data_IF_266338627512
#
_entry.id   IF_266338627512
#
_cell.length_a   1.000
_cell.length_b   1.000
_cell.length_c   1.000
_cell.angle_alpha   90.00
_cell.angle_beta   90.00
_cell.angle_gamma   90.00
#
_symmetry.space_group_name_H-M   'P 1'
#
loop_
_entity.id
_entity.type
_entity.pdbx_description
1 polymer ?
#
# COMPACT_ATOMS: atom_id res chain seq x y z
N UNK A 1 23.95 -1.09 11.25
CA UNK A 1 23.28 -1.26 10.43
C UNK A 1 22.48 -0.32 9.85
N UNK A 2 23.01 0.65 8.84
CA UNK A 2 22.35 1.63 8.23
C UNK A 2 21.48 1.30 7.34
N UNK A 3 20.02 2.22 7.58
CA UNK A 3 18.54 2.47 6.50
C UNK A 3 18.60 3.83 6.32
N UNK A 4 18.60 3.45 4.95
CA UNK A 4 18.09 5.07 4.16
C UNK A 4 16.73 5.16 4.01
N UNK A 5 15.83 5.42 4.39
CA UNK A 5 14.26 6.09 4.27
C UNK A 5 14.53 7.48 3.54
N UNK A 6 13.88 7.46 2.25
CA UNK A 6 13.33 8.55 1.34
C UNK A 6 12.08 8.95 1.88
N UNK A 7 12.20 10.19 2.95
CA UNK A 7 10.38 10.76 3.00
C UNK A 7 10.51 10.28 4.35
N UNK A 8 10.32 11.40 5.48
CA UNK A 8 9.57 11.31 6.74
C UNK A 8 8.67 11.75 6.92
N UNK A 9 7.73 11.34 6.08
CA UNK A 9 6.52 11.34 6.35
C UNK A 9 5.29 11.11 7.63
N UNK A 10 4.06 10.70 7.40
CA UNK A 10 3.46 9.82 9.18
C UNK A 10 4.02 8.80 8.88
N UNK A 11 4.32 7.79 7.27
CA UNK A 11 4.90 6.88 7.47
C UNK A 11 5.93 6.45 7.69
N UNK A 12 6.75 7.21 6.37
CA UNK A 12 8.46 7.30 6.97
C UNK A 12 8.76 6.88 8.72
N UNK A 13 8.10 7.77 9.17
CA UNK A 13 8.74 8.32 10.81
C UNK A 13 8.07 6.98 11.85
N UNK A 14 6.97 6.09 11.37
CA UNK A 14 6.75 4.94 11.79
C UNK A 14 8.32 4.33 11.78
N UNK A 15 8.07 3.72 10.70
CA UNK A 15 9.22 2.52 10.32
C UNK A 15 10.64 3.32 10.84
N UNK A 16 10.81 4.74 10.82
CA UNK A 16 12.49 5.15 11.29
C UNK A 16 12.09 4.79 12.90
N UNK A 17 11.46 4.64 13.77
CA UNK A 17 10.91 4.61 14.88
C UNK A 17 11.20 3.44 15.66
N UNK A 18 10.64 2.15 14.44
CA UNK A 18 10.49 0.95 14.24
C UNK A 18 12.19 0.29 14.49
N UNK A 19 12.83 0.90 13.16
CA UNK A 19 14.19 0.49 13.00
C UNK A 19 15.07 0.97 13.99
N UNK A 20 15.18 1.99 14.55
CA UNK A 20 16.20 3.06 15.64
C UNK A 20 15.75 1.42 16.68
N UNK A 21 14.50 1.20 17.33
CA UNK A 21 14.44 0.33 17.97
C UNK A 21 15.29 -1.03 17.90
N UNK A 22 15.45 -1.35 17.01
CA UNK A 22 15.84 -2.83 16.26
C UNK A 22 18.18 -2.61 16.34
N UNK A 23 18.28 -1.28 16.33
CA UNK A 23 19.22 -0.77 16.52
C UNK A 23 20.06 -0.66 15.05
N UNK A 24 19.30 0.28 14.13
CA UNK A 24 19.69 0.34 12.93
C UNK A 24 19.55 1.92 13.12
N UNK A 25 20.56 2.32 12.15
CA UNK A 25 20.78 3.97 12.21
C UNK A 25 20.13 4.05 10.87
N UNK A 26 19.03 5.02 11.14
CA UNK A 26 18.51 5.90 10.13
C UNK A 26 19.21 7.15 9.11
N UNK A 27 19.30 6.97 7.94
CA UNK A 27 19.95 8.00 7.13
C UNK A 27 18.47 8.77 6.02
N UNK A 28 18.38 10.08 6.78
CA UNK A 28 17.12 10.17 6.13
C UNK A 28 17.48 10.83 4.46
N UNK A 29 16.41 10.67 3.70
CA UNK A 29 16.83 11.78 2.42
C UNK A 29 15.21 12.23 2.40
N UNK A 30 15.16 13.54 2.35
CA UNK A 30 14.26 14.23 2.33
C UNK A 30 14.20 15.28 0.99
N UNK A 31 12.69 16.28 0.64
CA UNK A 31 12.55 17.08 -0.34
C UNK A 31 13.37 17.85 -0.17
N UNK A 32 14.29 17.54 -1.71
CA UNK A 32 15.43 18.58 -2.00
C UNK A 32 17.16 17.83 -1.62
N UNK A 33 16.89 16.57 -1.28
CA UNK A 33 18.30 16.37 -0.86
C UNK A 33 18.73 15.45 -2.77
N UNK A 34 19.89 15.88 -2.56
CA UNK A 34 20.28 14.89 -3.93
C UNK A 34 20.93 13.67 -3.35
N UNK A 35 20.60 12.63 -3.79
CA UNK A 35 20.11 11.19 -3.66
C UNK A 35 21.75 10.75 -3.87
N UNK A 36 22.40 10.81 -5.31
CA UNK A 36 23.96 10.39 -5.27
C UNK A 36 24.59 10.94 -4.23
N UNK A 37 25.10 12.11 -3.72
CA UNK A 37 25.46 13.04 -2.87
C UNK A 37 25.31 11.47 -0.96
N UNK A 38 24.12 11.66 -1.19
CA UNK A 38 23.80 10.93 0.31
C UNK A 38 24.85 9.21 0.37
N UNK A 39 24.46 8.64 -1.52
CA UNK A 39 24.68 7.68 -1.28
C UNK A 39 26.21 7.50 -2.13
N UNK A 40 26.52 8.04 -2.17
CA UNK A 40 28.39 8.26 -1.43
C UNK A 40 28.52 8.35 -0.65
N UNK A 41 28.11 8.58 0.26
CA UNK A 41 28.31 8.57 2.00
C UNK A 41 27.87 7.24 2.22
N UNK A 42 26.73 6.66 1.99
CA UNK A 42 25.98 5.69 2.23
C UNK A 42 26.18 4.04 1.17
N UNK A 43 26.90 3.53 0.50
CA UNK A 43 26.91 3.13 -0.53
C UNK A 43 26.25 1.66 -0.68
N UNK A 44 26.37 1.18 1.03
CA UNK A 44 25.96 -0.12 1.40
C UNK A 44 24.82 -0.56 2.49
N UNK A 45 23.47 0.69 2.25
CA UNK A 45 22.36 0.28 3.09
C UNK A 45 21.79 -1.06 3.46
N UNK A 46 21.62 -1.09 4.27
CA UNK A 46 21.12 -3.00 4.45
C UNK A 46 19.20 -2.45 3.64
N UNK A 47 19.21 -1.35 4.00
CA UNK A 47 17.58 -1.06 2.83
C UNK A 47 17.22 0.29 2.72
N UNK A 48 16.98 0.37 1.73
CA UNK A 48 16.18 1.69 1.18
C UNK A 48 14.57 1.44 1.44
N UNK A 49 14.49 2.28 1.97
CA UNK A 49 12.46 2.48 2.41
C UNK A 49 12.09 3.53 1.60
N UNK A 50 11.57 3.60 0.54
CA UNK A 50 10.99 4.29 -0.58
C UNK A 50 9.40 4.88 0.60
N UNK A 51 9.51 5.74 1.28
CA UNK A 51 8.10 6.27 1.99
C UNK A 51 8.11 7.88 1.45
N UNK A 52 7.79 8.14 0.27
CA UNK A 52 7.13 9.46 0.19
C UNK A 52 6.18 9.28 -0.74
N UNK A 53 5.27 10.55 -1.22
CA UNK A 53 3.51 10.72 -1.30
C UNK A 53 3.60 10.11 -2.62
N UNK A 54 2.15 9.65 -2.83
CA UNK A 54 1.91 8.83 -4.54
C UNK A 54 2.14 9.31 -5.37
N UNK A 55 1.74 10.85 -5.85
CA UNK A 55 2.55 11.40 -6.58
C UNK A 55 4.13 11.18 -7.08
N UNK A 56 4.89 10.94 -6.14
CA UNK A 56 6.45 11.26 -6.16
C UNK A 56 7.04 9.77 -6.18
N UNK A 57 6.36 8.93 -6.19
CA UNK A 57 6.82 7.50 -6.21
C UNK A 57 7.72 7.19 -7.35
N UNK A 58 7.22 7.49 -9.04
CA UNK A 58 7.73 7.47 -9.89
C UNK A 58 8.93 8.36 -10.34
N UNK A 59 8.77 9.35 -9.71
CA UNK A 59 10.32 10.16 -9.81
C UNK A 59 11.33 9.41 -8.97
N UNK A 60 11.22 9.20 -7.98
CA UNK A 60 12.08 8.54 -6.90
C UNK A 60 12.43 7.22 -7.38
N UNK A 61 11.84 6.39 -8.08
CA UNK A 61 12.60 5.13 -8.77
C UNK A 61 13.35 5.42 -10.09
N UNK A 62 12.72 6.48 -10.93
CA UNK A 62 13.66 6.76 -11.37
C UNK A 62 14.81 7.04 -11.22
N UNK A 63 14.70 8.26 -10.53
CA UNK A 63 16.36 8.50 -10.14
C UNK A 63 17.38 7.99 -9.13
N UNK A 64 16.39 6.80 -8.72
CA UNK A 64 17.29 5.74 -7.48
C UNK A 64 18.60 5.76 -8.06
N UNK A 65 19.71 5.84 -6.87
CA UNK A 65 21.22 5.44 -7.19
C UNK A 65 21.46 3.97 -6.81
N UNK A 66 22.10 3.61 -8.30
CA UNK A 66 22.25 2.49 -8.62
C UNK A 66 23.16 1.25 -7.78
N UNK A 67 23.38 1.92 -6.75
CA UNK A 67 24.14 1.00 -5.55
C UNK A 67 23.09 0.82 -4.75
N UNK A 68 22.06 1.39 -4.10
CA UNK A 68 20.67 0.94 -3.83
C UNK A 68 19.79 0.68 -4.24
N UNK A 69 19.29 0.35 -5.56
CA UNK A 69 18.64 -0.71 -6.12
C UNK A 69 18.28 -1.83 -5.70
N UNK A 70 19.59 -2.72 -6.02
CA UNK A 70 18.89 -4.47 -4.81
C UNK A 70 18.52 -4.08 -3.59
N UNK A 71 18.78 -3.07 -2.99
CA UNK A 71 17.93 -3.01 -1.16
C UNK A 71 16.69 -2.18 -1.07
N UNK A 72 16.08 -1.75 -1.98
CA UNK A 72 15.09 -0.97 -2.42
C UNK A 72 13.84 -1.51 -1.23
N UNK A 73 13.28 -0.87 -0.42
CA UNK A 73 12.00 -0.68 0.00
C UNK A 73 10.36 -0.23 -0.38
N UNK A 74 9.52 -0.75 -1.06
CA UNK A 74 8.53 0.26 -1.60
C UNK A 74 7.10 -0.22 -0.20
N UNK A 75 6.78 1.44 0.12
CA UNK A 75 5.81 1.54 0.51
C UNK A 75 5.01 2.17 -0.20
N UNK A 76 3.49 2.10 -0.38
CA UNK A 76 2.25 3.13 -1.21
C UNK A 76 1.19 2.33 -1.49
N UNK A 77 0.00 2.78 -0.56
CA UNK A 77 -1.56 2.32 -1.18
C UNK A 77 -1.38 1.86 -2.80
N UNK A 78 -2.08 1.47 -3.18
CA UNK A 78 -2.50 0.67 -4.41
C UNK A 78 -1.40 0.65 -4.69
N UNK A 79 -0.22 -0.04 -4.78
CA UNK A 79 0.81 -0.29 -5.27
C UNK A 79 0.76 -1.64 -5.97
N UNK A 80 1.55 -2.04 -7.11
CA UNK A 80 1.27 -3.30 -7.78
C UNK A 80 2.26 -3.53 -8.73
N UNK A 81 2.70 -4.57 -9.09
CA UNK A 81 4.25 -5.29 -10.14
C UNK A 81 4.37 -4.24 -10.91
N UNK A 82 3.63 -3.49 -12.07
CA UNK A 82 4.13 -2.81 -12.95
C UNK A 82 4.33 -1.45 -12.72
N UNK A 83 4.02 -0.96 -11.13
CA UNK A 83 4.58 0.06 -10.80
C UNK A 83 6.14 0.44 -10.66
N UNK A 84 7.05 -0.85 -10.05
CA UNK A 84 8.51 -1.14 -9.83
C UNK A 84 9.08 -1.78 -11.49
N UNK A 85 8.47 -2.69 -11.91
CA UNK A 85 8.72 -3.30 -13.08
C UNK A 85 9.10 -2.45 -14.39
N UNK A 86 8.16 -1.40 -14.40
CA UNK A 86 8.49 -0.11 -15.34
C UNK A 86 9.87 -0.15 -15.31
N UNK A 87 10.52 0.05 -14.11
CA UNK A 87 11.74 0.62 -13.64
C UNK A 87 13.04 -0.31 -13.63
N UNK A 88 12.74 -1.32 -13.92
CA UNK A 88 13.68 -2.78 -14.42
C UNK A 88 13.93 -3.12 -12.37
N UNK A 89 12.79 -3.04 -11.34
CA UNK A 89 13.18 -3.43 -10.07
C UNK A 89 13.01 -5.26 -10.02
N UNK A 90 14.27 -5.72 -9.52
CA UNK A 90 13.93 -6.81 -9.73
C UNK A 90 13.90 -6.90 -8.23
N UNK A 91 12.64 -8.15 -7.94
CA UNK A 91 12.26 -8.46 -6.49
C UNK A 91 12.41 -7.34 -5.27
N UNK A 92 12.17 -5.90 -5.65
CA UNK A 92 12.03 -5.10 -4.20
C UNK A 92 11.77 -5.83 -3.39
N UNK A 93 11.73 -5.14 -2.02
CA UNK A 93 10.81 -5.55 -0.56
C UNK A 93 9.73 -4.87 -0.31
N UNK A 94 8.75 -4.90 0.13
CA UNK A 94 7.50 -4.74 -0.61
C UNK A 94 6.31 -4.92 0.29
N UNK A 95 5.97 -3.83 1.49
CA UNK A 95 5.18 -4.06 2.35
C UNK A 95 3.70 -3.28 2.09
N UNK A 96 2.76 -4.17 2.07
CA UNK A 96 0.89 -3.58 2.24
C UNK A 96 1.14 -3.07 3.67
N UNK A 97 0.78 -2.17 3.99
CA UNK A 97 0.04 -1.30 5.48
C UNK A 97 -0.97 -1.43 5.56
N UNK A 98 -0.97 -2.53 6.58
CA UNK A 98 -2.38 -2.41 7.64
C UNK A 98 -2.76 -1.52 8.69
N UNK A 99 -2.19 -0.71 9.24
CA UNK A 99 -1.92 0.35 10.29
C UNK A 99 -2.77 1.50 9.76
N UNK A 100 -3.56 2.38 10.49
CA UNK A 100 -3.67 3.67 10.00
C UNK A 100 -2.69 4.40 11.36
N UNK A 101 -2.12 5.50 10.65
CA UNK A 101 -1.21 6.29 11.41
C UNK A 101 -2.13 7.91 11.02
N UNK A 102 -2.56 9.02 11.96
CA UNK A 102 -3.36 10.07 11.76
C UNK A 102 -1.96 10.84 12.73
N UNK A 103 -2.16 12.41 12.42
CA UNK A 103 -1.29 13.14 12.81
C UNK A 103 -1.86 13.39 14.32
N UNK A 104 -0.38 12.82 15.53
CA UNK A 104 -0.78 13.16 16.89
C UNK A 104 -1.29 12.01 17.88
N UNK A 105 -2.39 10.64 16.59
CA UNK A 105 -2.23 9.57 17.08
C UNK A 105 -1.60 8.40 17.04
N UNK A 106 -1.05 7.83 17.74
CA UNK A 106 -0.42 6.77 17.52
C UNK A 106 -1.10 5.65 16.84
N UNK A 107 0.09 5.03 15.89
CA UNK A 107 -0.53 3.61 14.62
C UNK A 107 -1.36 2.92 15.25
N UNK A 108 -2.57 2.96 14.85
CA UNK A 108 -3.74 1.77 15.20
C UNK A 108 -3.43 0.34 14.23
N UNK A 109 -3.36 -0.16 14.50
CA UNK A 109 -3.29 -2.12 13.61
C UNK A 109 -4.72 -1.97 13.58
N UNK A 110 -5.11 -2.44 11.99
CA UNK A 110 -6.51 -3.20 11.62
C UNK A 110 -5.93 -4.95 11.42
N UNK A 111 -4.60 -5.30 10.70
CA UNK A 111 -4.69 -6.55 11.04
C UNK A 111 -3.21 -6.58 10.17
N UNK A 112 -2.50 -7.70 10.56
CA UNK A 112 -0.75 -7.48 10.36
C UNK A 112 -0.40 -7.68 8.72
N UNK A 113 0.37 -6.55 8.51
CA UNK A 113 1.07 -6.25 7.37
C UNK A 113 2.29 -7.00 6.62
N UNK A 114 1.55 -7.68 5.62
CA UNK A 114 2.38 -8.48 4.54
C UNK A 114 3.74 -7.94 4.26
N UNK A 115 4.61 -8.76 4.36
CA UNK A 115 6.03 -7.81 3.69
C UNK A 115 6.48 -9.53 2.76
N UNK A 116 7.21 -9.17 1.52
CA UNK A 116 8.02 -9.90 0.78
C UNK A 116 9.01 -9.12 0.35
N UNK A 117 9.99 -10.41 -0.07
CA UNK A 117 11.55 -10.11 -0.53
C UNK A 117 12.72 -9.47 0.68
N UNK A 118 13.94 -9.32 -0.07
CA UNK A 118 15.49 -9.31 0.98
C UNK A 118 14.87 -8.69 2.52
N UNK A 119 14.29 -7.42 2.45
CA UNK A 119 14.59 -6.57 3.52
C UNK A 119 13.09 -7.04 4.56
N UNK A 120 12.46 -8.43 4.20
CA UNK A 120 11.40 -8.26 5.11
C UNK A 120 11.34 -8.86 6.54
N UNK A 121 12.06 -9.31 6.53
CA UNK A 121 12.62 -9.75 7.81
C UNK A 121 12.94 -8.64 8.97
N UNK A 122 13.54 -7.66 8.39
CA UNK A 122 14.37 -6.64 9.11
C UNK A 122 12.86 -5.72 9.29
N UNK A 123 12.41 -5.33 8.17
CA UNK A 123 10.86 -4.27 8.25
C UNK A 123 9.68 -5.44 9.44
N UNK A 124 9.84 -6.43 9.57
CA UNK A 124 8.54 -7.45 10.35
C UNK A 124 9.25 -7.36 11.63
N UNK A 125 10.73 -7.25 12.00
CA UNK A 125 11.23 -7.00 13.18
C UNK A 125 11.03 -5.63 13.58
N UNK A 126 11.49 -4.63 12.44
CA UNK A 126 10.81 -3.13 13.11
C UNK A 126 9.95 -2.63 13.78
N UNK A 127 8.58 -3.05 13.22
CA UNK A 127 7.14 -3.05 13.49
C UNK A 127 6.82 -3.58 14.46
N UNK A 128 7.40 -4.82 14.53
CA UNK A 128 7.11 -5.36 15.98
C UNK A 128 8.21 -5.41 17.22
N UNK A 129 8.77 -4.13 16.94
CA UNK A 129 9.97 -3.07 18.02
C UNK A 129 8.72 -2.46 18.41
N UNK A 130 7.73 -1.84 17.56
CA UNK A 130 6.40 -0.93 17.72
C UNK A 130 5.14 -1.13 18.22
N UNK A 131 4.71 -2.41 18.73
CA UNK A 131 3.63 -2.95 18.58
C UNK A 131 2.93 -3.53 17.43
N UNK A 132 3.22 -3.04 16.08
CA UNK A 132 2.55 -2.86 14.75
C UNK A 132 3.02 -4.37 14.22
N UNK A 133 1.81 -5.47 14.22
CA UNK A 133 1.71 -6.62 13.32
C UNK A 133 2.29 -6.94 12.24
N UNK A 134 3.59 -7.58 11.55
CA UNK A 134 3.68 -7.42 10.30
C UNK A 134 4.07 -8.92 10.33
N UNK A 135 3.82 -9.69 8.78
CA UNK A 135 4.36 -11.12 8.74
C UNK A 135 5.17 -11.38 7.33
N UNK A 136 6.30 -11.90 7.17
CA UNK A 136 6.48 -12.50 5.94
C UNK A 136 5.74 -13.19 5.15
N UNK A 137 5.85 -13.08 3.77
CA UNK A 137 4.76 -13.70 2.63
C UNK A 137 5.74 -13.57 1.54
N UNK A 138 5.59 -15.47 0.71
CA UNK A 138 6.51 -15.15 -0.39
C UNK A 138 6.31 -14.35 -1.61
N UNK A 139 7.48 -14.06 -1.95
CA UNK A 139 6.68 -13.41 -3.59
C UNK A 139 6.34 -13.59 -4.84
N UNK A 140 6.18 -13.23 -5.82
CA UNK A 140 5.37 -13.35 -6.52
C UNK A 140 3.82 -13.50 -6.32
N UNK A 141 3.04 -14.44 -6.49
CA UNK A 141 1.85 -14.72 -6.18
C UNK A 141 1.41 -14.24 -5.24
N UNK A 142 1.64 -14.58 -4.10
CA UNK A 142 1.60 -14.52 -2.52
C UNK A 142 1.42 -13.05 -2.15
N UNK A 143 2.36 -12.28 -2.44
CA UNK A 143 2.51 -10.40 -2.75
C UNK A 143 1.52 -10.54 -3.55
N UNK A 144 1.56 -10.62 -4.53
CA UNK A 144 0.65 -9.85 -5.39
C UNK A 144 -1.20 -9.88 -4.56
N UNK A 145 -1.76 -11.55 -4.41
CA UNK A 145 -2.33 -11.66 -3.64
C UNK A 145 -3.02 -10.64 -2.48
N UNK A 146 -1.75 -10.24 -1.79
CA UNK A 146 -1.97 -9.24 -0.28
C UNK A 146 -2.17 -7.68 -1.18
N UNK A 147 -1.65 -7.27 -2.08
CA UNK A 147 -1.44 -6.05 -2.62
C UNK A 147 -2.54 -5.93 -2.90
N UNK A 148 -3.51 -7.08 -4.11
CA UNK A 148 -4.69 -6.47 -4.71
C UNK A 148 -6.02 -6.84 -3.65
N UNK A 149 -5.62 -7.80 -2.57
CA UNK A 149 -6.74 -7.56 -1.37
C UNK A 149 -6.45 -6.37 -0.67
N UNK A 150 -5.73 -5.58 -0.39
CA UNK A 150 -5.41 -4.73 0.08
C UNK A 150 -6.20 -3.03 -0.33
N UNK A 151 -6.01 -3.51 -2.26
CA UNK A 151 -6.52 -2.58 -3.07
C UNK A 151 -8.07 -2.69 -3.03
N UNK A 152 -8.30 -4.02 -2.98
CA UNK A 152 -9.87 -4.23 -3.17
C UNK A 152 -10.76 -3.86 -1.66
N UNK A 153 -10.02 -3.75 -0.77
CA UNK A 153 -10.76 -3.34 0.61
C UNK A 153 -10.30 -1.47 0.55
N UNK A 154 -9.62 -1.14 0.29
CA UNK A 154 -9.16 0.46 0.31
C UNK A 154 -10.32 1.14 -0.73
N UNK A 155 -10.37 0.27 -2.20
CA UNK A 155 -11.28 1.02 -3.46
C UNK A 155 -13.03 0.56 -2.83
N UNK A 156 -12.95 -0.31 -2.33
CA UNK A 156 -14.25 -0.89 -2.16
C UNK A 156 -14.98 -0.06 -1.11
N UNK A 157 -14.28 -0.24 0.14
CA UNK A 157 -15.02 1.05 1.28
C UNK A 157 -14.94 2.37 0.71
N UNK A 158 -14.08 3.04 -0.03
CA UNK A 158 -14.00 4.44 -0.23
C UNK A 158 -15.06 4.68 -1.32
N UNK A 159 -14.94 4.01 -2.22
CA UNK A 159 -16.11 4.12 -3.33
C UNK A 159 -17.04 3.77 -3.03
N UNK A 160 -17.57 3.16 -2.60
CA UNK A 160 -19.02 2.62 -1.48
C UNK A 160 -19.53 3.70 -0.29
N UNK A 161 -18.59 4.43 0.19
CA UNK A 161 -18.34 5.26 1.19
C UNK A 161 -19.07 6.70 -0.07
N UNK A 162 -19.01 6.73 -0.80
CA UNK A 162 -19.41 8.22 -1.18
C UNK A 162 -20.50 8.14 -1.47
N UNK A 163 -21.53 6.85 -1.66
CA UNK A 163 -23.10 6.87 -1.34
C UNK A 163 -23.44 6.94 0.30
N UNK A 164 -22.59 5.66 0.55
CA UNK A 164 -23.52 5.28 1.79
C UNK A 164 -22.96 6.10 3.35
N UNK A 165 -21.87 6.81 3.13
CA UNK A 165 -21.01 6.98 4.23
C UNK A 165 -21.04 5.95 5.34
N UNK A 166 -20.67 6.16 7.06
CA UNK A 166 -20.86 4.96 7.62
C UNK A 166 -19.49 5.09 7.87
N UNK A 167 -19.34 3.93 8.47
CA UNK A 167 -18.50 2.69 9.18
C UNK A 167 -18.28 1.44 8.33
N UNK A 168 -17.03 1.18 8.17
CA UNK A 168 -17.13 -0.01 7.23
C UNK A 168 -18.32 -1.11 7.34
N UNK A 169 -18.52 -1.53 8.90
CA UNK A 169 -19.38 -2.65 9.74
C UNK A 169 -21.23 -2.10 9.37
N UNK A 170 -21.08 -0.73 8.85
CA UNK A 170 -22.42 -0.34 8.74
C UNK A 170 -22.81 -0.64 6.71
N UNK A 171 -21.25 -0.24 5.84
CA UNK A 171 -21.46 -0.47 4.89
C UNK A 171 -22.01 -2.29 4.02
N UNK A 172 -21.21 -3.02 5.49
CA UNK A 172 -21.46 -4.30 5.06
C UNK A 172 -23.11 -4.86 5.54
N UNK A 173 -22.98 -4.54 7.18
CA UNK A 173 -24.48 -4.52 7.53
C UNK A 173 -25.84 -4.21 6.79
N UNK A 174 -25.96 -3.20 6.14
CA UNK A 174 -26.57 -2.24 5.63
C UNK A 174 -27.05 -2.13 3.88
N UNK A 175 -25.73 -2.40 3.61
CA UNK A 175 -25.33 -2.69 2.37
C UNK A 175 -24.53 -3.21 1.65
N UNK A 176 -24.56 -4.19 1.80
CA UNK A 176 -23.89 -5.75 1.32
C UNK A 176 -23.88 -5.82 -0.16
N UNK A 177 -25.30 -6.10 -0.55
CA UNK A 177 -25.35 -5.83 -2.20
C UNK A 177 -24.72 -4.73 -3.05
N UNK A 178 -24.43 -3.64 -2.51
CA UNK A 178 -24.00 -2.75 -2.97
C UNK A 178 -22.72 -2.36 -3.03
N UNK A 179 -22.05 -2.50 -1.98
CA UNK A 179 -20.95 -3.30 -1.86
C UNK A 179 -19.98 -4.13 -2.58
N UNK A 180 -20.65 -4.71 -2.89
CA UNK A 180 -19.90 -5.95 -3.69
C UNK A 180 -20.42 -6.06 -5.19
N UNK A 181 -21.15 -5.16 -5.25
CA UNK A 181 -21.68 -4.65 -6.72
C UNK A 181 -19.99 -3.65 -7.22
N UNK A 182 -19.69 -2.88 -6.30
CA UNK A 182 -18.59 -1.90 -6.20
C UNK A 182 -17.18 -2.73 -6.19
N UNK A 183 -17.06 -3.76 -5.09
CA UNK A 183 -16.19 -4.27 -5.16
C UNK A 183 -15.87 -5.73 -6.22
N UNK A 184 -16.86 -6.37 -7.08
CA UNK A 184 -16.54 -7.14 -8.09
C UNK A 184 -16.26 -6.25 -9.47
N UNK A 185 -16.94 -4.73 -9.68
CA UNK A 185 -16.09 -3.72 -10.60
C UNK A 185 -14.51 -3.31 -10.09
N UNK A 186 -14.41 -3.11 -8.79
CA UNK A 186 -12.97 -3.03 -8.36
C UNK A 186 -11.61 -4.23 -8.78
N UNK A 187 -12.34 -5.38 -8.33
CA UNK A 187 -11.73 -6.73 -8.96
C UNK A 187 -11.64 -7.33 -10.25
N UNK A 188 -12.87 -6.01 -11.55
CA UNK A 188 -12.56 -6.49 -12.69
C UNK A 188 -10.91 -5.48 -13.12
N UNK A 189 -11.33 -4.62 -12.66
CA UNK A 189 -9.86 -3.66 -12.63
C UNK A 189 -8.88 -3.97 -12.02
N UNK A 190 -8.64 -4.77 -10.76
CA UNK A 190 -7.55 -5.62 -10.23
C UNK A 190 -6.35 -6.37 -11.36
N UNK A 191 -8.04 -7.26 -11.77
CA UNK A 191 -7.49 -7.92 -12.98
C UNK A 191 -6.93 -8.06 -13.54
N UNK A 192 -7.56 -6.87 -14.64
CA UNK A 192 -6.99 -6.00 -15.66
C UNK A 192 -5.50 -5.37 -16.01
N UNK A 193 -5.24 -4.83 -14.23
CA UNK A 193 -4.10 -3.70 -14.08
C UNK A 193 -2.47 -5.29 -13.88
N UNK A 194 -3.10 -6.55 -13.61
CA UNK A 194 -2.25 -7.68 -13.14
C UNK A 194 -2.20 -8.65 -14.33
N UNK A 195 -2.84 -8.51 -15.22
CA UNK A 195 -3.02 -9.29 -16.19
C UNK A 195 -3.53 -11.10 -15.59
N UNK A 196 -4.08 -10.97 -14.55
CA UNK A 196 -4.63 -12.39 -13.91
C UNK A 196 -5.84 -12.49 -13.32
N UNK A 197 -6.20 -13.31 -13.10
CA UNK A 197 -8.26 -13.27 -12.57
C UNK A 197 -7.56 -14.37 -11.33
N UNK A 198 -7.86 -13.24 -10.05
CA UNK A 198 -8.21 -13.60 -9.31
C UNK A 198 -9.35 -14.20 -8.45
N UNK A 199 -8.93 -14.85 -7.50
CA UNK A 199 -9.62 -15.89 -6.38
C UNK A 199 -10.92 -14.24 -5.39
N UNK A 200 -12.04 -13.88 -6.64
CA UNK A 200 -12.62 -13.48 -5.71
C UNK A 200 -13.55 -13.20 -4.45
N UNK A 201 -13.68 -15.11 -3.99
CA UNK A 201 -14.25 -15.20 -2.54
C UNK A 201 -12.84 -15.06 -1.70
N UNK A 202 -11.87 -15.57 -1.60
CA UNK A 202 -10.57 -15.38 -0.86
C UNK A 202 -10.58 -13.65 -1.06
N UNK A 203 -10.43 -12.72 -2.23
CA UNK A 203 -10.25 -11.27 -2.03
C UNK A 203 -11.45 -10.69 -0.39
N UNK A 204 -12.94 -11.09 -1.48
CA UNK A 204 -13.90 -10.61 -0.38
C UNK A 204 -13.47 -11.02 1.05
N UNK A 205 -13.71 -12.57 1.46
CA UNK A 205 -13.53 -12.70 2.72
C UNK A 205 -11.63 -12.05 3.32
N UNK A 206 -10.87 -11.82 2.45
CA UNK A 206 -9.85 -11.18 3.06
C UNK A 206 -10.27 -9.65 3.28
N UNK A 207 -11.25 -8.81 2.64
CA UNK A 207 -11.79 -7.47 3.18
C UNK A 207 -12.25 -7.53 3.99
N UNK A 208 -13.13 -8.64 4.32
CA UNK A 208 -14.25 -8.75 5.54
C UNK A 208 -13.21 -8.82 6.69
N UNK A 209 -11.81 -9.90 7.01
CA UNK A 209 -10.92 -9.88 7.99
C UNK A 209 -10.45 -8.43 8.17
N UNK A 210 -10.59 -7.81 7.62
CA UNK A 210 -9.97 -6.56 7.96
C UNK A 210 -11.01 -4.80 8.31
N UNK A 211 -12.27 -5.65 7.94
CA UNK A 211 -13.32 -5.14 8.74
C UNK A 211 -13.52 -5.23 10.00
N UNK A 212 -12.89 -6.44 10.50
CA UNK A 212 -13.51 -7.16 11.82
C UNK A 212 -12.68 -6.81 12.56
N UNK A 213 -10.98 -6.05 12.08
CA UNK A 213 -10.09 -5.60 12.47
C UNK A 213 -10.08 -4.20 13.34
N UNK A 214 -11.14 -3.20 12.78
CA UNK A 214 -11.67 -1.79 12.88
C UNK A 214 -13.40 -1.97 12.06
N UNK A 215 -13.96 -2.20 13.00
CA UNK A 215 -15.81 -1.99 12.58
C UNK A 215 -15.79 -0.68 12.33
N UNK A 216 -15.34 0.39 12.90
CA UNK A 216 -15.65 1.72 13.17
C UNK A 216 -15.02 2.24 12.22
N UNK A 217 -13.75 2.20 11.31
CA UNK A 217 -13.16 2.21 10.34
C UNK A 217 -14.27 3.31 9.44
N UNK A 218 -14.11 4.64 9.67
CA UNK A 218 -14.84 5.13 8.31
C UNK A 218 -15.00 4.49 6.92
N UNK A 219 -15.86 4.49 6.75
CA UNK A 219 -16.09 4.05 4.78
C UNK A 219 -15.16 5.18 4.24
N UNK A 220 -15.36 6.70 4.11
CA UNK A 220 -15.13 7.22 2.93
C UNK A 220 -13.94 8.56 3.74
N UNK A 221 -13.21 8.81 3.05
CA UNK A 221 -11.98 9.63 3.33
C UNK A 221 -12.01 10.46 2.17
N UNK A 222 -10.90 11.50 2.25
CA UNK A 222 -11.06 12.81 1.15
C UNK A 222 -9.89 12.48 -0.03
N UNK A 223 -9.42 11.24 -0.36
CA UNK A 223 -9.23 10.68 -0.83
C UNK A 223 -9.82 9.61 -2.24
N UNK A 224 -11.19 9.65 -1.56
CA UNK A 224 -12.59 8.83 -2.26
C UNK A 224 -12.76 9.15 -3.40
N UNK A 225 -12.76 10.09 -4.09
CA UNK A 225 -13.39 10.80 -5.17
C UNK A 225 -11.81 10.52 -6.31
N UNK A 226 -10.68 10.82 -5.59
CA UNK A 226 -9.77 10.79 -6.72
C UNK A 226 -9.70 9.11 -7.03
N UNK A 227 -9.67 8.07 -6.24
CA UNK A 227 -9.72 6.90 -5.99
C UNK A 227 -10.90 6.06 -6.93
N UNK A 228 -11.87 6.94 -7.22
CA UNK A 228 -13.27 6.69 -8.10
C UNK A 228 -13.02 7.32 -9.60
N UNK A 229 -12.00 8.44 -9.42
CA UNK A 229 -11.67 8.69 -10.58
C UNK A 229 -10.65 7.88 -11.55
N UNK A 230 -10.00 7.58 -10.85
CA UNK A 230 -9.00 6.55 -11.56
C UNK A 230 -9.12 5.30 -11.37
N UNK A 231 -10.03 4.50 -10.08
CA UNK A 231 -10.98 3.35 -11.01
C UNK A 231 -11.02 3.56 -12.31
N UNK A 232 -12.20 4.33 -12.57
CA UNK A 232 -13.02 4.92 -13.96
C UNK A 232 -12.05 4.43 -14.96
N UNK A 233 -11.05 6.02 -14.73
CA UNK A 233 -9.58 5.69 -15.91
C UNK A 233 -9.05 4.60 -16.06
N UNK A 234 -8.86 3.55 -15.27
CA UNK A 234 -8.14 2.10 -15.44
C UNK A 234 -9.15 1.30 -16.26
N UNK A 235 -10.13 1.93 -15.93
CA UNK A 235 -11.75 0.88 -16.51
C UNK A 235 -11.91 1.21 -18.37
N UNK A 236 -11.93 2.48 -17.99
CA UNK A 236 -11.30 2.83 -19.93
C UNK A 236 -9.98 2.65 -20.62
N UNK A 237 -9.41 2.42 -19.99
CA UNK A 237 -8.08 1.86 -20.60
C UNK A 237 -7.85 0.52 -21.15
N UNK A 238 -8.62 -0.02 -19.99
CA UNK A 238 -8.76 -1.66 -20.10
C UNK A 238 -10.22 -2.32 -21.42
N UNK A 239 -11.00 -1.31 -22.03
CA UNK A 239 -12.41 -1.23 -22.00
C UNK A 239 -13.68 -2.08 -21.21
N UNK A 240 -13.06 -2.21 -20.05
CA UNK A 240 -14.04 -2.59 -18.84
C UNK A 240 -15.64 -1.94 -18.44
N UNK A 241 -16.54 -2.39 -18.53
CA UNK A 241 -17.88 -2.07 -18.11
C UNK A 241 -17.90 -2.33 -16.77
N UNK A 242 -17.69 -0.73 -15.90
CA UNK A 242 -18.00 -0.11 -14.32
C UNK A 242 -19.59 0.39 -14.24
N UNK A 243 -20.55 0.21 -14.55
CA UNK A 243 -21.66 0.67 -14.19
C UNK A 243 -21.89 1.49 -12.79
N UNK A 244 -21.74 0.56 -12.02
CA UNK A 244 -21.47 1.21 -10.76
C UNK A 244 -20.65 1.97 -10.40
N UNK A 245 -19.73 1.97 -10.58
CA UNK A 245 -18.35 2.90 -10.51
C UNK A 245 -19.22 4.32 -11.24
N UNK A 246 -19.57 4.19 -12.31
CA UNK A 246 -19.35 5.07 -13.34
C UNK A 246 -20.86 6.40 -12.96
N UNK A 247 -22.10 5.26 -12.05
CA UNK A 247 -23.50 5.82 -11.49
C UNK A 247 -23.10 6.89 -10.26
N UNK A 248 -21.61 6.57 -9.74
CA UNK A 248 -21.22 7.36 -8.48
C UNK A 248 -20.39 8.25 -8.81
N UNK A 249 -19.76 8.63 -9.74
CA UNK A 249 -18.78 9.84 -10.58
C UNK A 249 -19.75 11.20 -11.02
N UNK A 250 -21.47 11.16 -11.07
CA UNK A 250 -22.72 12.05 -11.49
C UNK A 250 -21.88 13.32 -11.15
#
# INVERSE_FOLDING_TARGET
MNVVIIGLGQLGRVFAGGLLRVGCSVVPVNRGDDMFTVAHAHPDPALVLVAVAESDLHMVLAAMPGAWRPRVALIQNELLPRDWEKYHYTDPTVISVWFEKKKGIDAKPLIASPVAGPGAGLLVRALAAIELPAREVAAGDALLFELVRKNVYILTTNIAGLKTGGTVAELWAQHESFARLVANEVMDVQDALTNRQHDRAALIAGMLEAFDGDPQHGCTGRSAPARLTRAIGHADAFGLAVPTLRALAG
#
